data_IF_222855899587
#
_entry.id   IF_222855899587
#
_cell.length_a   1.000
_cell.length_b   1.000
_cell.length_c   1.000
_cell.angle_alpha   90.00
_cell.angle_beta   90.00
_cell.angle_gamma   90.00
#
_symmetry.space_group_name_H-M   'P 1'
#
loop_
_entity.id
_entity.type
_entity.pdbx_description
1 polymer ?
#
# COMPACT_ATOMS: atom_id res chain seq x y z
N UNK A 1 7.38 17.73 20.91
CA UNK A 1 7.05 16.11 20.83
C UNK A 1 7.18 15.75 19.49
N UNK A 2 8.63 15.42 18.53
CA UNK A 2 8.83 15.38 17.53
C UNK A 2 7.75 13.52 17.33
N UNK A 3 6.54 14.29 16.85
CA UNK A 3 5.25 13.09 16.14
C UNK A 3 5.28 12.57 15.03
N UNK A 4 5.29 11.33 14.33
CA UNK A 4 5.37 10.80 13.47
C UNK A 4 4.71 11.62 12.38
N UNK A 5 5.92 11.39 11.22
CA UNK A 5 5.47 12.28 9.80
C UNK A 5 4.23 12.62 9.57
N UNK A 6 3.67 13.50 9.05
CA UNK A 6 2.04 13.32 8.53
C UNK A 6 1.96 12.58 7.27
N UNK A 7 3.10 12.47 6.21
CA UNK A 7 2.80 11.51 5.10
C UNK A 7 3.34 10.43 5.69
N UNK A 8 4.35 9.90 5.98
CA UNK A 8 4.13 8.50 6.99
C UNK A 8 2.99 7.82 7.31
N UNK A 9 2.20 8.62 8.23
CA UNK A 9 0.89 8.21 8.55
C UNK A 9 -0.37 8.12 7.56
N UNK A 10 -0.30 8.70 6.93
CA UNK A 10 -1.26 9.28 5.31
C UNK A 10 -1.07 8.60 4.57
N UNK A 11 0.59 8.11 4.13
CA UNK A 11 0.48 6.92 3.40
C UNK A 11 0.17 5.80 3.46
N UNK A 12 0.10 5.57 4.80
CA UNK A 12 0.42 4.02 5.59
C UNK A 12 -1.26 3.59 6.06
N UNK A 13 -1.80 4.49 6.17
CA UNK A 13 -3.40 4.43 5.99
C UNK A 13 -3.96 4.70 4.87
N UNK A 14 -3.26 4.88 3.82
CA UNK A 14 -4.23 4.73 2.45
C UNK A 14 -3.90 3.59 1.56
N UNK A 15 -2.74 2.72 2.25
CA UNK A 15 -2.55 1.64 1.44
C UNK A 15 -3.41 0.76 2.34
N UNK A 16 -3.92 0.77 3.74
CA UNK A 16 -4.35 0.03 4.55
C UNK A 16 -6.09 0.10 4.42
N UNK A 17 -6.40 1.05 3.93
CA UNK A 17 -7.58 1.30 3.17
C UNK A 17 -7.73 0.99 1.92
N UNK A 18 -6.56 0.84 1.04
CA UNK A 18 -6.82 0.23 -0.22
C UNK A 18 -6.68 -1.43 -0.39
N UNK A 19 -5.68 -1.71 1.01
CA UNK A 19 -6.03 -3.36 1.07
C UNK A 19 -7.04 -3.99 1.65
N UNK A 20 -7.69 -3.31 2.46
CA UNK A 20 -9.24 -3.90 3.17
C UNK A 20 -10.09 -3.50 1.92
N UNK A 21 -9.68 -2.64 1.22
CA UNK A 21 -11.20 -2.15 0.04
C UNK A 21 -11.41 -3.34 -1.12
N UNK A 22 -9.75 -4.17 -1.50
CA UNK A 22 -9.35 -4.71 -2.26
C UNK A 22 -9.95 -6.05 -1.85
N UNK A 23 -9.78 -6.66 -0.54
CA UNK A 23 -9.92 -7.92 -0.13
C UNK A 23 -11.63 -7.84 0.02
N UNK A 24 -12.54 -6.56 0.07
CA UNK A 24 -13.89 -6.57 0.24
C UNK A 24 -14.27 -6.97 -0.88
N UNK A 25 -13.63 -6.20 -2.38
CA UNK A 25 -14.27 -6.23 -3.68
C UNK A 25 -13.96 -8.06 -3.77
N UNK A 26 -12.58 -9.27 -3.79
CA UNK A 26 -12.61 -10.03 -3.83
C UNK A 26 -13.83 -11.18 -2.90
N UNK A 27 -14.30 -10.94 -2.16
CA UNK A 27 -15.48 -11.15 -1.35
C UNK A 27 -16.51 -11.19 -1.71
N UNK A 28 -16.89 -9.49 -2.37
CA UNK A 28 -18.07 -9.48 -3.08
C UNK A 28 -18.26 -10.00 -3.88
N UNK A 29 -17.20 -10.40 -5.01
CA UNK A 29 -17.22 -11.06 -6.34
C UNK A 29 -17.79 -12.00 -5.85
N UNK A 30 -17.19 -12.92 -5.05
CA UNK A 30 -17.61 -14.42 -4.81
C UNK A 30 -18.76 -14.35 -3.92
N UNK A 31 -19.20 -12.94 -3.00
CA UNK A 31 -20.87 -13.21 -3.05
C UNK A 31 -21.62 -13.12 -3.76
N UNK A 32 -21.31 -12.57 -5.35
CA UNK A 32 -21.97 -12.39 -6.12
C UNK A 32 -22.07 -14.07 -7.29
N UNK A 33 -21.39 -15.01 -6.90
CA UNK A 33 -21.04 -15.94 -7.62
C UNK A 33 -20.14 -15.07 -8.73
N UNK A 34 -19.30 -14.78 -9.04
CA UNK A 34 -18.16 -14.29 -10.15
C UNK A 34 -17.29 -14.85 -9.69
N UNK A 35 -17.19 -15.46 -8.42
CA UNK A 35 -15.48 -15.91 -8.22
C UNK A 35 -16.00 -16.99 -7.39
N UNK A 36 -15.02 -18.68 -7.71
CA UNK A 36 -15.17 -19.53 -7.11
C UNK A 36 -14.40 -19.01 -5.60
N UNK A 37 -14.37 -20.53 -4.62
CA UNK A 37 -14.11 -20.36 -3.23
C UNK A 37 -12.05 -20.27 -3.32
N UNK A 38 -11.60 -20.79 -4.35
CA UNK A 38 -10.47 -21.64 -4.37
C UNK A 38 -9.38 -19.86 -5.11
N UNK A 39 -10.12 -19.16 -6.11
CA UNK A 39 -10.07 -18.45 -6.57
C UNK A 39 -9.99 -17.08 -5.45
N UNK A 40 -10.86 -16.94 -4.95
CA UNK A 40 -11.22 -16.09 -3.77
C UNK A 40 -10.04 -16.18 -2.85
N UNK A 41 -9.72 -17.31 -2.75
CA UNK A 41 -8.75 -17.66 -1.80
C UNK A 41 -6.98 -17.05 -2.60
N UNK A 42 -6.88 -17.62 -3.38
CA UNK A 42 -5.80 -17.24 -4.00
C UNK A 42 -5.74 -15.49 -4.42
N UNK A 43 -6.95 -14.42 -4.65
CA UNK A 43 -7.08 -13.79 -4.62
C UNK A 43 -6.89 -12.67 -3.55
N UNK A 44 -7.55 -13.16 -2.42
CA UNK A 44 -6.92 -12.48 -1.06
C UNK A 44 -5.11 -12.74 -0.44
N UNK A 45 -4.90 -13.66 -0.96
CA UNK A 45 -3.44 -13.16 -0.85
C UNK A 45 -2.85 -13.15 -1.63
N UNK A 46 -2.92 -12.97 -3.23
CA UNK A 46 -2.48 -11.90 -3.53
C UNK A 46 -2.36 -10.67 -3.60
N UNK A 47 -3.58 -10.13 -3.20
CA UNK A 47 -3.96 -8.59 -2.61
C UNK A 47 -3.20 -8.44 -1.43
N UNK A 48 -2.90 -9.19 -0.25
CA UNK A 48 -2.60 -8.75 1.18
C UNK A 48 -0.95 -8.49 0.21
N UNK A 49 0.38 -10.35 -0.43
CA UNK A 49 1.39 -9.70 -0.65
C UNK A 49 1.30 -8.31 -1.49
N UNK A 50 0.53 -7.99 -2.49
CA UNK A 50 1.02 -7.09 -3.59
C UNK A 50 0.63 -5.52 -2.79
N UNK A 51 -0.25 -5.62 -2.14
CA UNK A 51 -0.62 -4.13 -1.26
C UNK A 51 0.55 -4.13 -0.36
N UNK A 52 1.15 -5.07 0.66
CA UNK A 52 1.94 -4.94 1.54
C UNK A 52 3.50 -4.37 0.28
N UNK A 53 3.71 -5.50 -0.42
CA UNK A 53 4.96 -5.06 -1.12
C UNK A 53 4.84 -3.52 -1.67
N UNK A 54 3.83 -3.44 -2.26
CA UNK A 54 3.77 -1.31 -3.10
C UNK A 54 4.01 -0.58 -1.52
N UNK A 55 3.29 -1.10 -0.99
CA UNK A 55 3.80 -0.09 0.45
C UNK A 55 5.04 -0.17 1.32
N UNK A 56 5.52 -1.47 1.22
CA UNK A 56 6.89 -1.31 1.38
C UNK A 56 7.70 -0.43 0.27
N UNK A 57 7.26 -0.91 -0.90
CA UNK A 57 8.26 0.26 -1.83
C UNK A 57 7.77 1.32 -1.40
N UNK A 58 6.75 2.07 -1.51
CA UNK A 58 6.56 3.76 -1.36
C UNK A 58 7.32 4.09 -0.11
N UNK A 59 7.58 3.11 1.16
CA UNK A 59 8.00 3.38 2.40
C UNK A 59 9.32 3.93 2.28
N UNK A 60 9.81 2.63 1.76
CA UNK A 60 11.32 3.17 1.24
C UNK A 60 11.81 4.06 0.40
N UNK A 61 11.24 4.26 -0.72
CA UNK A 61 10.70 5.41 -1.50
C UNK A 61 10.87 6.54 -0.68
N UNK A 62 10.19 6.94 0.19
CA UNK A 62 9.81 8.11 0.99
C UNK A 62 10.65 7.84 2.13
N UNK A 63 11.13 7.38 2.87
CA UNK A 63 12.67 7.01 3.56
C UNK A 63 13.66 7.69 3.27
N UNK A 64 13.86 7.14 2.02
CA UNK A 64 15.08 7.64 1.65
C UNK A 64 15.39 9.28 1.18
N UNK A 65 14.41 9.89 1.14
CA UNK A 65 14.40 11.29 1.17
C UNK A 65 14.00 11.93 2.19
N UNK A 66 13.39 11.20 3.26
CA UNK A 66 13.77 12.19 4.46
C UNK A 66 15.16 12.07 5.17
N UNK A 67 15.11 13.56 5.55
CA UNK A 67 16.42 14.20 6.23
C UNK A 67 17.75 13.83 5.12
N UNK A 68 17.69 14.13 4.14
CA UNK A 68 18.27 13.77 2.73
C UNK A 68 19.74 14.66 3.03
N UNK A 69 20.65 13.59 2.50
CA UNK A 69 21.74 14.31 3.02
C UNK A 69 23.00 14.74 1.32
N UNK A 70 22.21 14.79 0.34
CA UNK A 70 22.22 15.56 -0.81
C UNK A 70 21.19 16.25 -1.31
N UNK A 71 21.49 17.85 -1.92
CA UNK A 71 20.50 18.34 -2.50
C UNK A 71 20.77 18.13 -4.01
N UNK A 72 19.84 18.52 -4.92
CA UNK A 72 20.40 18.92 -6.12
C UNK A 72 20.71 19.92 -6.58
N UNK A 73 21.75 20.06 -7.77
CA UNK A 73 22.64 20.91 -8.48
C UNK A 73 21.78 21.87 -9.51
N UNK A 74 21.75 23.13 -9.60
CA UNK A 74 20.70 23.74 -10.84
C UNK A 74 21.87 24.17 -11.55
N UNK A 75 22.20 23.88 -12.77
CA UNK A 75 23.00 24.82 -13.88
C UNK A 75 22.00 25.63 -14.13
N UNK A 76 22.12 27.06 -14.33
CA UNK A 76 21.39 27.81 -15.03
C UNK A 76 22.02 28.40 -15.90
#
# INVERSE_FOLDING_TARGET
>A
MSGIPAPLITGSIAYLVLGVVLIGLVQAARGVGKLDKNDAGTGNVVVVISVFSMWLFWLCAWMHQWHPLISPIYEG
#
